data_IF_675431109227
#
_entry.id   IF_675431109227
#
_cell.length_a   1.000
_cell.length_b   1.000
_cell.length_c   1.000
_cell.angle_alpha   90.00
_cell.angle_beta   90.00
_cell.angle_gamma   90.00
#
_symmetry.space_group_name_H-M   'P 1'
#
loop_
_entity.id
_entity.type
_entity.pdbx_description
1 polymer ?
#
# COMPACT_ATOMS: atom_id res chain seq x y z
N UNK A 1 -1.79 -11.47 9.84
CA UNK A 1 -0.07 -10.77 10.35
C UNK A 1 -0.12 -9.73 8.69
N UNK A 2 0.16 -8.76 9.31
CA UNK A 2 0.98 -7.38 8.25
C UNK A 2 2.17 -7.24 8.11
N UNK A 3 2.56 -6.79 6.71
CA UNK A 3 4.29 -6.41 6.80
C UNK A 3 3.77 -4.82 6.70
N UNK A 4 4.56 -4.30 7.41
CA UNK A 4 4.24 -2.45 7.06
C UNK A 4 5.64 -2.78 5.86
N UNK A 5 5.10 -1.66 4.58
CA UNK A 5 5.69 -1.38 3.77
C UNK A 5 6.42 0.13 3.95
N UNK A 6 7.39 -0.03 4.66
CA UNK A 6 8.33 1.21 4.37
C UNK A 6 7.64 2.40 5.11
N UNK A 7 7.83 1.85 6.27
CA UNK A 7 7.28 2.59 7.89
C UNK A 7 7.38 4.22 8.10
N UNK A 8 8.76 4.18 7.41
CA UNK A 8 9.19 5.65 7.53
C UNK A 8 8.95 6.28 6.43
N UNK A 9 8.10 6.36 5.36
CA UNK A 9 7.30 6.81 4.34
C UNK A 9 5.76 7.23 4.45
N UNK A 10 5.23 8.28 4.27
CA UNK A 10 3.55 8.51 4.18
C UNK A 10 3.17 8.27 2.91
N UNK A 11 2.15 7.28 2.74
CA UNK A 11 1.73 7.35 1.30
C UNK A 11 0.64 7.94 0.77
N UNK A 12 0.61 8.82 0.38
CA UNK A 12 -0.73 10.20 0.18
C UNK A 12 -1.43 9.70 -1.21
N UNK A 13 -2.70 9.42 -0.57
CA UNK A 13 -3.49 9.15 -2.23
C UNK A 13 -4.26 10.91 -3.14
N UNK A 14 -2.84 10.82 -3.63
CA UNK A 14 -2.93 12.34 -4.56
C UNK A 14 -4.28 12.11 -5.46
N UNK A 15 -4.52 11.62 -6.02
CA UNK A 15 -6.13 11.35 -6.91
C UNK A 15 -7.19 11.37 -6.08
N UNK A 16 -7.16 11.30 -4.27
CA UNK A 16 -8.08 10.86 -3.43
C UNK A 16 -8.20 11.62 -2.72
N UNK A 17 -8.19 11.83 -1.43
CA UNK A 17 -8.54 12.47 -0.06
C UNK A 17 -7.01 13.50 0.35
N UNK A 18 -5.87 13.15 0.09
CA UNK A 18 -4.91 13.38 0.22
C UNK A 18 -4.60 13.10 1.88
N UNK A 19 -5.08 11.95 2.23
CA UNK A 19 -4.50 11.78 3.38
C UNK A 19 -3.72 10.87 3.30
N UNK A 20 -2.29 10.65 4.45
CA UNK A 20 -1.24 9.93 5.06
C UNK A 20 -2.14 8.58 5.24
N UNK A 21 -1.34 8.09 4.96
CA UNK A 21 -2.04 5.97 4.95
C UNK A 21 -0.13 5.44 4.96
N UNK A 22 -0.53 4.27 5.80
CA UNK A 22 0.51 2.96 5.53
C UNK A 22 0.59 1.94 4.93
N UNK A 23 1.54 2.33 3.81
CA UNK A 23 0.93 0.38 3.01
C UNK A 23 1.29 -0.54 3.84
N UNK A 24 0.42 -1.78 3.49
CA UNK A 24 0.90 -2.78 4.38
C UNK A 24 0.36 -4.18 3.34
N UNK A 25 1.28 -5.17 3.66
CA UNK A 25 1.06 -6.07 3.12
C UNK A 25 -0.08 -6.92 4.11
N UNK A 26 -1.57 -7.41 4.03
CA UNK A 26 -2.09 -8.35 5.22
C UNK A 26 -2.26 -9.62 4.83
N UNK A 27 -1.96 -10.97 5.08
CA UNK A 27 -1.75 -12.08 5.12
C UNK A 27 -2.73 -12.90 5.40
N UNK A 28 -3.28 -13.61 4.74
CA UNK A 28 -5.04 -14.38 5.26
C UNK A 28 -4.58 -15.57 6.13
N UNK A 29 -3.20 -15.74 6.01
CA UNK A 29 -3.15 -16.98 7.33
C UNK A 29 -1.30 -16.51 7.39
N UNK A 30 -0.91 -16.87 8.97
CA UNK A 30 0.44 -16.49 9.45
C UNK A 30 1.74 -17.08 8.16
N UNK A 31 1.73 -17.87 7.67
CA UNK A 31 2.53 -18.84 6.65
C UNK A 31 1.82 -18.54 5.04
N UNK A 32 0.75 -17.89 5.30
CA UNK A 32 0.55 -18.06 4.09
C UNK A 32 1.61 -17.15 3.21
N UNK A 33 1.79 -17.32 1.65
CA UNK A 33 2.44 -16.25 0.57
C UNK A 33 1.25 -15.72 0.14
N UNK A 34 -0.09 -16.17 0.40
CA UNK A 34 -1.28 -14.83 -0.36
C UNK A 34 -1.83 -14.14 0.91
N UNK A 35 -2.04 -13.03 0.33
CA UNK A 35 -2.49 -12.20 1.40
C UNK A 35 -3.56 -11.11 0.55
N UNK A 36 -3.53 -9.70 1.16
CA UNK A 36 -4.01 -8.49 0.23
C UNK A 36 -2.91 -7.24 0.56
N UNK A 37 -2.82 -6.55 -1.05
CA UNK A 37 -2.23 -4.84 -0.23
C UNK A 37 -3.07 -4.02 0.03
N UNK A 38 -3.35 -3.28 1.20
CA UNK A 38 -3.87 -2.62 1.64
C UNK A 38 -3.24 -1.15 2.06
N UNK A 39 -3.81 -0.23 2.32
CA UNK A 39 -3.74 1.39 2.51
C UNK A 39 -4.39 1.46 4.02
N UNK A 40 -3.74 1.88 5.14
CA UNK A 40 -4.16 1.85 6.60
C UNK A 40 -4.48 3.37 6.64
N UNK A 41 -4.88 4.53 7.24
CA UNK A 41 -5.36 5.72 7.62
C UNK A 41 -4.38 5.57 8.46
N UNK A 42 -2.81 6.67 8.89
CA UNK A 42 -1.64 6.69 10.00
C UNK A 42 -1.88 8.08 10.36
N UNK A 43 -2.97 8.64 11.04
CA UNK A 43 -2.73 9.74 11.90
C UNK A 43 -3.43 9.80 12.71
N UNK A 44 -2.58 10.16 13.69
CA UNK A 44 -2.95 10.24 15.64
C UNK A 44 -3.74 11.35 15.05
N UNK A 45 -4.63 11.19 15.88
CA UNK A 45 -6.06 12.48 16.56
C UNK A 45 -7.22 12.63 15.06
N UNK A 46 -7.19 11.59 14.11
CA UNK A 46 -8.56 11.83 13.40
C UNK A 46 -9.44 10.70 13.80
N UNK A 47 -10.48 10.80 13.56
CA UNK A 47 -11.94 9.96 13.76
C UNK A 47 -11.54 8.58 12.70
N UNK A 48 -10.86 8.53 12.08
CA UNK A 48 -10.73 7.39 10.76
C UNK A 48 -9.37 7.01 10.72
N UNK A 49 -8.98 7.24 11.80
CA UNK A 49 -7.48 6.51 12.22
C UNK A 49 -7.57 5.11 12.26
N UNK A 50 -6.96 4.16 11.64
CA UNK A 50 -6.85 2.65 11.60
C UNK A 50 -8.17 2.35 10.04
N UNK A 51 -8.70 3.23 9.35
CA UNK A 51 -9.34 3.01 8.28
C UNK A 51 -8.63 2.09 7.05
N UNK A 52 -9.28 0.98 6.64
CA UNK A 52 -8.60 0.42 5.61
C UNK A 52 -9.12 0.43 4.01
N UNK A 53 -8.18 0.61 3.76
CA UNK A 53 -8.28 1.37 1.87
C UNK A 53 -7.48 -0.75 1.12
N UNK A 54 -8.44 -0.91 0.62
CA UNK A 54 -7.51 -2.39 -0.36
C UNK A 54 -7.12 -1.70 -1.76
N UNK A 55 -6.17 -2.14 -1.71
CA UNK A 55 -5.09 -1.59 -2.87
C UNK A 55 -5.01 -2.44 -4.08
N UNK A 56 -4.94 -4.04 -3.41
CA UNK A 56 -5.60 -5.68 -4.56
C UNK A 56 -6.14 -5.93 -4.02
N UNK A 57 -6.28 -7.10 -5.27
CA UNK A 57 -7.49 -8.02 -4.55
C UNK A 57 -7.23 -8.49 -3.89
N UNK A 58 -7.74 -9.73 -3.02
CA UNK A 58 -7.26 -10.88 -1.99
C UNK A 58 -6.92 -11.62 -2.73
N UNK A 59 -6.24 -12.53 -1.82
CA UNK A 59 -5.33 -13.99 -2.71
C UNK A 59 -3.78 -13.42 -3.53
N UNK A 60 -3.62 -12.24 -3.29
CA UNK A 60 -2.55 -12.02 -4.24
C UNK A 60 -1.33 -12.73 -3.74
N UNK A 61 -0.22 -13.00 -4.14
CA UNK A 61 1.16 -13.15 -4.07
C UNK A 61 1.55 -12.57 -3.43
N UNK A 62 2.70 -12.73 -2.31
CA UNK A 62 3.69 -11.57 -1.35
C UNK A 62 4.60 -11.24 -2.84
N UNK A 63 4.84 -11.94 -3.34
CA UNK A 63 5.94 -12.12 -4.15
C UNK A 63 5.59 -11.25 -5.72
N UNK A 64 4.33 -11.41 -5.82
CA UNK A 64 3.54 -10.64 -7.05
C UNK A 64 3.80 -9.10 -6.65
N UNK A 65 3.30 -8.68 -5.42
CA UNK A 65 3.36 -7.39 -4.91
C UNK A 65 4.32 -6.77 -4.75
N UNK A 66 5.71 -7.43 -4.16
CA UNK A 66 6.95 -6.91 -4.39
C UNK A 66 7.61 -6.72 -5.72
N UNK A 67 7.39 -7.71 -6.62
CA UNK A 67 7.59 -7.30 -8.06
C UNK A 67 6.82 -5.98 -8.71
N UNK A 68 5.58 -5.82 -8.42
CA UNK A 68 4.58 -4.90 -8.83
C UNK A 68 5.75 -3.45 -8.34
N UNK A 69 6.05 -3.66 -6.89
CA UNK A 69 6.63 -2.47 -6.42
C UNK A 69 8.14 -2.56 -6.65
N UNK A 70 8.63 -3.49 -7.28
CA UNK A 70 9.90 -2.97 -7.66
C UNK A 70 10.44 -1.67 -8.15
N UNK A 71 10.94 -0.92 -7.43
CA UNK A 71 11.80 0.22 -7.38
C UNK A 71 10.90 1.51 -7.97
N UNK A 72 9.60 1.31 -6.18
CA UNK A 72 8.89 2.07 -6.32
C UNK A 72 9.36 3.67 -5.78
N UNK A 73 10.33 3.48 -5.20
CA UNK A 73 11.35 4.78 -4.95
C UNK A 73 11.62 5.77 -5.70
N UNK A 74 11.79 4.91 -7.15
CA UNK A 74 12.37 5.90 -8.49
C UNK A 74 10.82 6.72 -9.18
N UNK A 75 9.69 5.88 -8.91
CA UNK A 75 8.58 6.60 -9.83
C UNK A 75 7.08 6.77 -9.09
N UNK A 76 7.55 6.27 -7.81
CA UNK A 76 6.15 6.80 -6.80
C UNK A 76 6.44 7.70 -6.25
N UNK A 77 7.46 7.96 -5.57
CA UNK A 77 7.90 9.14 -4.83
C UNK A 77 7.03 10.46 -5.60
N UNK A 78 6.60 11.32 -4.73
CA UNK A 78 6.38 12.68 -4.88
C UNK A 78 7.33 13.60 -4.04
N UNK A 79 7.84 13.04 -3.02
CA UNK A 79 8.87 13.73 -2.14
C UNK A 79 9.68 12.75 -1.53
N UNK A 80 10.36 13.66 -0.87
CA UNK A 80 11.97 12.84 0.07
C UNK A 80 11.30 11.71 0.99
N UNK A 81 9.93 11.76 1.32
CA UNK A 81 9.61 11.45 2.16
C UNK A 81 7.83 10.78 2.05
N UNK A 82 7.70 11.55 1.01
CA UNK A 82 5.75 11.29 0.65
C UNK A 82 5.95 10.20 -0.68
N UNK A 83 5.02 9.08 -0.79
CA UNK A 83 4.39 8.55 -1.97
C UNK A 83 3.65 8.61 -2.61
N UNK A 84 3.31 8.50 -3.95
CA UNK A 84 2.67 8.48 -4.25
C UNK A 84 0.88 7.08 -4.31
N UNK A 85 0.34 7.03 -3.28
CA UNK A 85 -0.53 5.72 -3.45
C UNK A 85 -1.56 5.29 -4.73
N UNK A 86 -1.68 6.70 -5.27
CA UNK A 86 -2.33 6.52 -6.51
C UNK A 86 -1.80 6.03 -7.76
N UNK A 87 -0.48 5.92 -8.06
CA UNK A 87 1.01 5.32 -8.60
C UNK A 87 1.07 3.87 -8.12
N UNK A 88 0.56 3.90 -7.15
CA UNK A 88 1.24 2.13 -6.22
C UNK A 88 0.03 1.65 -7.06
N UNK A 89 -1.62 2.01 -6.73
CA UNK A 89 -2.76 1.51 -7.09
C UNK A 89 -2.10 0.89 -8.78
N UNK A 90 -2.32 1.89 -9.28
CA UNK A 90 -1.97 1.81 -11.17
C UNK A 90 -0.86 1.36 -11.35
N UNK A 91 0.30 0.90 -10.82
CA UNK A 91 1.31 -0.44 -10.47
C UNK A 91 0.58 -1.94 -10.54
N UNK A 92 -0.10 -1.94 -9.57
CA UNK A 92 -0.57 -3.39 -8.83
C UNK A 92 -1.79 -3.46 -9.95
N UNK A 93 -2.69 -2.64 -10.72
CA UNK A 93 -3.62 -2.73 -11.35
C UNK A 93 -2.83 -3.47 -12.91
N UNK A 94 -1.94 -2.77 -13.39
CA UNK A 94 -1.21 -3.23 -14.27
C UNK A 94 -0.57 -4.37 -14.13
N UNK A 95 0.16 -4.73 -12.89
CA UNK A 95 0.45 -6.30 -13.04
C UNK A 95 -0.80 -7.31 -13.03
N UNK A 96 -1.94 -6.91 -13.23
CA UNK A 96 -3.43 -7.66 -13.27
C UNK A 96 -3.71 -7.90 -11.33
N UNK A 97 -3.02 -7.16 -10.46
CA UNK A 97 -3.51 -7.51 -9.13
C UNK A 97 -4.83 -7.17 -8.38
N UNK A 98 -5.09 -5.59 -9.30
CA UNK A 98 -5.94 -4.65 -8.82
C UNK A 98 -7.45 -5.44 -8.47
#
# INVERSE_FOLDING_TARGET
MEIDYAMAYDFIDDDGDGRPYQLRFRREQHFSDQGQLIAVIASAGRSDNGTTCFISRPGVSFTDVEQALDNWESWAMLTDRTVSLSRIRAAITTKGLG
#
